data_IF_662503877459
#
_entry.id   IF_662503877459
#
_cell.length_a   1.000
_cell.length_b   1.000
_cell.length_c   1.000
_cell.angle_alpha   90.00
_cell.angle_beta   90.00
_cell.angle_gamma   90.00
#
_symmetry.space_group_name_H-M   'P 1'
#
loop_
_entity.id
_entity.type
_entity.pdbx_description
1 polymer ?
#
# COMPACT_ATOMS: atom_id res chain seq x y z
N UNK A 1 -4.26 -22.64 -2.63
CA UNK A 1 -3.32 -21.92 -3.03
C UNK A 1 -2.42 -22.33 -1.85
N UNK A 2 -2.93 -21.88 -0.43
CA UNK A 2 -1.98 -22.29 0.66
C UNK A 2 -1.61 -23.47 1.56
N UNK A 3 -1.76 -24.55 0.69
CA UNK A 3 -1.43 -25.81 0.83
C UNK A 3 0.11 -25.81 1.14
N UNK A 4 1.24 -25.13 0.31
CA UNK A 4 2.35 -25.10 0.65
C UNK A 4 2.73 -24.39 1.59
N UNK A 5 1.92 -23.44 2.30
CA UNK A 5 2.59 -23.05 3.37
C UNK A 5 2.59 -23.74 4.99
N UNK A 6 3.31 -22.96 5.64
CA UNK A 6 3.35 -23.80 6.73
C UNK A 6 2.35 -23.50 7.46
N UNK A 7 1.66 -24.13 8.56
CA UNK A 7 0.52 -23.02 9.44
C UNK A 7 0.79 -23.39 10.68
N UNK A 8 0.68 -22.14 11.49
CA UNK A 8 -0.75 -21.40 11.22
C UNK A 8 0.36 -20.57 10.19
N UNK A 9 -0.66 -20.02 9.58
CA UNK A 9 -0.15 -18.71 7.97
C UNK A 9 -0.12 -17.82 8.84
N UNK A 10 0.93 -16.57 8.28
CA UNK A 10 0.94 -15.32 8.92
C UNK A 10 0.96 -13.88 7.77
N UNK A 11 -0.51 -13.51 7.72
CA UNK A 11 -0.48 -12.57 6.45
C UNK A 11 -0.15 -10.73 7.23
N UNK A 12 0.17 -10.45 7.11
CA UNK A 12 0.47 -8.79 7.24
C UNK A 12 -0.47 -8.16 6.51
N UNK A 13 -1.23 -7.56 7.70
CA UNK A 13 -2.89 -6.80 7.23
C UNK A 13 -2.20 -5.40 6.51
N UNK A 14 -2.04 -4.93 5.69
CA UNK A 14 -1.63 -3.81 4.77
C UNK A 14 -0.20 -3.72 4.88
N UNK A 15 0.73 -4.89 5.50
CA UNK A 15 2.06 -4.81 5.86
C UNK A 15 2.23 -4.52 6.94
N UNK A 16 3.49 -4.35 7.31
CA UNK A 16 4.10 -3.80 8.93
C UNK A 16 3.48 -2.69 9.33
N UNK A 17 2.28 -2.42 10.09
CA UNK A 17 1.81 -0.91 10.15
C UNK A 17 2.32 -0.18 11.35
N UNK A 18 3.42 -1.04 12.38
CA UNK A 18 3.47 -0.63 13.54
C UNK A 18 5.17 0.32 13.22
N UNK A 19 5.81 0.01 11.60
CA UNK A 19 6.78 0.38 11.07
C UNK A 19 7.02 1.01 10.20
N UNK A 20 5.88 1.08 9.52
CA UNK A 20 5.73 1.33 7.95
C UNK A 20 4.55 2.20 7.75
N UNK A 21 4.54 3.39 6.57
CA UNK A 21 3.21 3.10 5.93
C UNK A 21 2.05 2.30 5.12
N UNK A 22 0.89 1.93 5.62
CA UNK A 22 0.10 0.83 5.20
C UNK A 22 0.31 0.95 3.95
N UNK A 23 -0.15 0.05 3.38
CA UNK A 23 -0.01 -0.10 1.93
C UNK A 23 0.88 0.24 0.92
N UNK A 24 2.10 0.14 1.30
CA UNK A 24 3.08 0.48 0.54
C UNK A 24 4.20 -0.93 0.34
N UNK A 25 5.13 -0.27 -0.71
CA UNK A 25 6.41 -1.54 -0.63
C UNK A 25 7.18 -1.65 0.32
N UNK A 26 7.36 -0.31 1.38
CA UNK A 26 8.04 -0.61 2.48
C UNK A 26 7.45 -1.37 3.62
N UNK A 27 6.77 -1.35 3.58
CA UNK A 27 5.39 -1.55 4.62
C UNK A 27 5.41 -3.14 4.23
N UNK A 28 5.49 -3.77 3.19
CA UNK A 28 5.22 -5.05 2.64
C UNK A 28 6.64 -5.84 3.01
N UNK A 29 7.75 -4.81 2.34
CA UNK A 29 9.24 -5.43 2.43
C UNK A 29 9.53 -5.84 4.08
N UNK A 30 8.91 -5.10 4.95
CA UNK A 30 9.56 -4.98 6.01
C UNK A 30 8.81 -6.37 6.97
N UNK A 31 7.27 -6.58 6.30
CA UNK A 31 6.64 -7.65 7.10
C UNK A 31 6.97 -8.63 6.59
N UNK A 32 7.46 -8.82 5.25
CA UNK A 32 8.47 -10.41 4.53
C UNK A 32 9.62 -10.47 5.39
N UNK A 33 10.25 -9.61 5.65
CA UNK A 33 11.43 -9.15 6.38
C UNK A 33 11.53 -10.01 7.64
N UNK A 34 10.43 -9.79 8.54
CA UNK A 34 9.75 -10.47 9.94
C UNK A 34 9.43 -11.21 10.01
N UNK A 35 9.40 -12.13 8.86
CA UNK A 35 8.74 -13.57 9.23
C UNK A 35 7.38 -13.32 8.44
N UNK A 36 6.60 -12.52 8.09
CA UNK A 36 5.04 -12.51 7.63
C UNK A 36 5.53 -13.98 6.26
N UNK A 37 4.44 -15.00 6.36
CA UNK A 37 4.08 -15.57 4.88
C UNK A 37 3.79 -15.02 4.14
N UNK A 38 3.28 -14.23 3.79
CA UNK A 38 2.54 -12.90 3.18
C UNK A 38 1.91 -11.91 3.44
N UNK A 39 1.40 -10.69 2.47
CA UNK A 39 0.86 -9.79 2.83
C UNK A 39 -0.45 -9.52 2.67
N UNK A 40 -1.49 -9.13 3.27
CA UNK A 40 -2.77 -8.57 3.26
C UNK A 40 -2.97 -7.38 2.62
N UNK A 41 -3.56 -7.00 0.78
CA UNK A 41 -3.47 -5.46 0.93
C UNK A 41 -4.98 -5.18 0.21
N UNK A 42 -5.34 -4.07 -0.06
CA UNK A 42 -6.28 -3.34 -0.51
C UNK A 42 -6.24 -2.77 -1.98
N UNK A 43 -7.03 -2.79 -2.73
CA UNK A 43 -6.63 -2.51 -4.21
C UNK A 43 -7.94 -1.33 -4.69
N UNK A 44 -7.81 -0.77 -5.58
CA UNK A 44 -8.58 0.40 -6.05
C UNK A 44 -8.59 0.77 -7.02
N UNK A 45 -9.11 1.16 -8.33
CA UNK A 45 -9.41 1.53 -9.70
C UNK A 45 -9.10 2.97 -9.59
N UNK A 46 -8.16 3.83 -10.27
CA UNK A 46 -7.58 5.07 -10.72
C UNK A 46 -8.73 5.46 -11.86
N UNK A 47 -9.36 6.52 -11.72
CA UNK A 47 -10.20 7.26 -13.44
C UNK A 47 -9.78 6.65 -14.50
N UNK A 48 -8.61 6.37 -15.12
CA UNK A 48 -8.33 5.37 -16.05
C UNK A 48 -7.83 4.08 -15.94
N UNK A 49 -8.21 3.25 -15.14
CA UNK A 49 -8.77 1.71 -14.80
C UNK A 49 -7.62 0.95 -14.57
N UNK A 50 -6.44 1.92 -14.05
CA UNK A 50 -5.10 1.01 -13.29
C UNK A 50 -5.61 0.42 -12.23
N UNK A 51 -4.55 -0.40 -11.41
CA UNK A 51 -5.37 -0.50 -9.78
C UNK A 51 -3.61 -0.13 -9.43
N UNK A 52 -4.54 0.22 -8.17
CA UNK A 52 -3.35 1.03 -7.43
C UNK A 52 -3.47 -0.25 -5.73
N UNK A 53 -3.15 -0.02 -4.84
CA UNK A 53 -3.09 -0.04 -4.06
C UNK A 53 -3.47 0.39 -2.68
N UNK A 54 -4.45 0.76 -2.21
CA UNK A 54 -4.46 1.75 -1.41
C UNK A 54 -5.63 0.89 -0.60
N UNK A 55 -6.11 1.73 0.80
CA UNK A 55 -7.36 1.09 1.70
C UNK A 55 -8.68 2.11 1.51
N UNK A 56 -8.62 3.35 1.74
CA UNK A 56 -9.61 4.09 1.41
C UNK A 56 -9.97 4.22 0.00
N UNK A 57 -11.35 4.76 0.04
CA UNK A 57 -11.93 5.55 -1.64
C UNK A 57 -11.29 6.88 -1.46
N UNK A 58 -10.50 7.62 -0.98
CA UNK A 58 -9.63 9.08 -0.92
C UNK A 58 -8.36 8.47 -0.61
N UNK A 59 -7.56 10.18 -1.49
CA UNK A 59 -6.02 9.92 -1.01
C UNK A 59 -5.60 10.40 0.39
N UNK A 60 -7.01 11.02 0.90
CA UNK A 60 -6.46 12.49 1.93
C UNK A 60 -5.32 11.70 3.27
N UNK A 61 -6.45 10.40 3.79
CA UNK A 61 -5.51 10.03 4.89
C UNK A 61 -3.83 9.52 4.96
N UNK A 62 -3.53 8.96 4.02
CA UNK A 62 -2.56 8.19 3.53
C UNK A 62 -1.65 8.73 2.84
N UNK A 63 -2.41 10.41 1.77
CA UNK A 63 -1.00 10.78 1.02
C UNK A 63 -1.50 12.07 1.03
N UNK A 64 -0.41 13.09 0.61
CA UNK A 64 -0.85 14.53 0.69
C UNK A 64 -1.60 15.07 0.30
N UNK A 65 -2.23 13.99 -1.07
CA UNK A 65 -2.82 14.63 -2.02
C UNK A 65 -4.57 14.95 -1.64
N UNK A 66 -5.58 15.16 -2.07
CA UNK A 66 -7.25 15.18 -1.73
C UNK A 66 -7.82 14.81 -2.96
N UNK A 67 -9.13 13.90 -2.35
CA UNK A 67 -10.31 13.77 -3.03
C UNK A 67 -10.35 12.22 -3.35
N UNK A 68 -11.21 11.57 -4.20
CA UNK A 68 -11.36 10.09 -4.62
C UNK A 68 -10.03 9.63 -5.23
N UNK A 69 -10.05 8.51 -5.13
CA UNK A 69 -8.76 8.00 -6.21
C UNK A 69 -9.64 7.87 -7.54
N UNK A 70 -11.23 7.45 -7.78
CA UNK A 70 -11.53 7.27 -9.08
C UNK A 70 -11.60 8.89 -10.12
N UNK A 71 -11.51 9.82 -9.13
CA UNK A 71 -11.27 11.44 -9.92
C UNK A 71 -10.02 11.44 -10.21
N UNK A 72 -8.79 10.62 -9.88
CA UNK A 72 -7.20 10.74 -10.15
C UNK A 72 -6.91 9.88 -11.13
N UNK A 73 -5.34 10.02 -12.34
CA UNK A 73 -5.23 9.19 -12.88
C UNK A 73 -4.29 8.58 -12.40
N UNK A 74 -3.69 7.68 -13.13
CA UNK A 74 -2.61 6.72 -12.46
C UNK A 74 -1.14 7.50 -12.46
N UNK A 75 -1.55 9.14 -13.32
CA UNK A 75 0.07 9.25 -13.17
C UNK A 75 -0.25 10.69 -12.18
N UNK A 76 -1.24 10.74 -11.80
CA UNK A 76 -1.78 12.07 -10.88
C UNK A 76 -1.38 11.18 -9.40
N UNK A 77 -2.32 10.42 -9.30
CA UNK A 77 -1.59 9.53 -7.84
C UNK A 77 -0.30 8.93 -7.72
N UNK A 78 0.39 8.83 -8.57
CA UNK A 78 2.16 8.47 -8.52
C UNK A 78 3.05 9.08 -8.19
N UNK A 79 2.38 10.94 -7.97
CA UNK A 79 3.15 11.88 -7.90
C UNK A 79 2.76 12.35 -6.70
N UNK A 80 1.51 11.25 -5.52
CA UNK A 80 1.80 11.89 -4.43
C UNK A 80 2.41 11.05 -3.47
N UNK A 81 2.47 12.00 -2.11
CA UNK A 81 3.61 11.23 -1.46
C UNK A 81 3.06 10.38 -0.14
N UNK A 82 3.06 9.19 -0.05
CA UNK A 82 2.14 8.26 0.68
C UNK A 82 2.91 7.28 1.75
N UNK A 83 3.74 8.38 2.14
CA UNK A 83 4.76 7.84 3.21
C UNK A 83 4.71 8.80 4.18
N UNK A 84 5.37 10.13 3.91
CA UNK A 84 5.49 11.55 5.22
C UNK A 84 4.53 11.27 6.42
N UNK A 85 2.76 11.64 6.17
CA UNK A 85 2.02 11.36 7.09
C UNK A 85 2.34 10.50 7.51
N UNK A 86 3.28 9.04 7.53
CA UNK A 86 3.48 7.73 9.03
C UNK A 86 4.60 8.67 9.44
N UNK A 87 5.71 9.14 8.41
CA UNK A 87 6.85 9.66 9.38
C UNK A 87 7.77 10.39 8.02
N UNK A 88 8.69 11.03 8.36
CA UNK A 88 9.28 11.82 7.52
C UNK A 88 10.30 11.28 7.07
N UNK A 89 10.89 9.90 7.45
CA UNK A 89 12.04 9.36 6.73
C UNK A 89 11.31 8.23 5.55
N UNK A 90 9.99 7.78 5.41
CA UNK A 90 9.31 7.56 4.52
C UNK A 90 8.72 8.63 3.49
N UNK A 91 9.14 9.99 2.88
CA UNK A 91 9.04 10.61 2.30
C UNK A 91 9.55 10.44 0.88
N UNK A 92 8.51 10.43 -0.07
CA UNK A 92 9.04 10.20 -1.53
C UNK A 92 7.83 8.63 -1.58
N UNK A 93 8.28 7.61 -0.81
CA UNK A 93 7.37 6.50 -0.58
C UNK A 93 6.13 6.65 -1.48
N UNK A 94 5.61 5.69 -2.34
CA UNK A 94 4.46 5.54 -3.63
C UNK A 94 3.63 5.19 -3.40
N UNK A 95 2.28 5.46 -3.75
CA UNK A 95 1.28 4.37 -4.02
C UNK A 95 1.64 3.20 -4.72
N UNK A 96 1.49 1.88 -4.64
CA UNK A 96 1.92 0.96 -5.04
C UNK A 96 1.18 0.60 -6.38
N UNK A 97 1.82 0.34 -7.52
CA UNK A 97 0.61 -0.28 -8.40
C UNK A 97 0.69 -1.70 -8.11
N UNK A 98 -0.36 -2.67 -8.22
CA UNK A 98 -0.59 -4.08 -8.09
C UNK A 98 0.15 -4.53 -8.11
N UNK A 99 1.00 -4.68 -9.82
CA UNK A 99 2.04 -5.49 -10.32
C UNK A 99 3.33 -5.19 -9.69
N UNK A 100 3.32 -4.50 -9.12
CA UNK A 100 5.25 -3.85 -8.37
C UNK A 100 5.34 -5.06 -7.07
#
# INVERSE_FOLDING_TARGET
MFENFPTPIILAHRGDLTHAPENTLASFAQALQKGADGVELDAKLTSDGQVIVIHDTTVDRTTNGKGRIQSHSLESIRQLDAGTWFNEKFSGEKVPLLEE
#
